data_IF_786157761120
#
_entry.id   IF_786157761120
#
_cell.length_a   1.000
_cell.length_b   1.000
_cell.length_c   1.000
_cell.angle_alpha   90.00
_cell.angle_beta   90.00
_cell.angle_gamma   90.00
#
_symmetry.space_group_name_H-M   'P 1'
#
loop_
_entity.id
_entity.type
_entity.pdbx_description
1 polymer ?
#
# COMPACT_ATOMS: atom_id res chain seq x y z
N UNK A 1 6.91 16.25 19.75
CA UNK A 1 8.37 15.50 19.30
C UNK A 1 8.24 14.36 19.39
N UNK A 2 8.12 14.20 20.89
CA UNK A 2 8.22 12.33 21.10
C UNK A 2 7.22 11.75 20.63
N UNK A 3 5.88 12.13 20.62
CA UNK A 3 4.76 11.55 19.43
C UNK A 3 4.80 11.10 18.00
N UNK A 4 5.46 11.54 17.40
CA UNK A 4 6.29 11.61 15.84
C UNK A 4 7.00 10.34 15.83
N UNK A 5 7.85 10.04 17.11
CA UNK A 5 9.44 9.14 16.77
C UNK A 5 8.22 8.08 17.39
N UNK A 6 7.31 8.37 18.34
CA UNK A 6 6.48 6.62 19.05
C UNK A 6 5.68 6.10 17.71
N UNK A 7 4.66 7.14 16.97
CA UNK A 7 3.76 6.63 15.61
C UNK A 7 5.00 6.13 14.51
N UNK A 8 6.26 6.46 14.49
CA UNK A 8 7.21 6.09 13.25
C UNK A 8 7.46 4.53 13.65
N UNK A 9 7.48 4.41 14.67
CA UNK A 9 8.23 3.20 15.33
C UNK A 9 6.87 2.26 15.56
N UNK A 10 5.71 2.84 15.91
CA UNK A 10 4.72 1.34 15.57
C UNK A 10 4.12 1.33 14.59
N UNK A 11 4.73 2.82 13.59
CA UNK A 11 4.54 2.30 12.03
C UNK A 11 5.48 1.27 11.93
N UNK A 12 6.67 1.48 11.48
CA UNK A 12 7.71 0.36 11.36
C UNK A 12 7.34 -1.13 11.91
N UNK A 13 6.76 -1.09 13.00
CA UNK A 13 6.41 -2.61 13.96
C UNK A 13 5.39 -3.12 13.01
N UNK A 14 4.44 -2.04 12.51
CA UNK A 14 3.03 -2.65 11.91
C UNK A 14 3.35 -2.99 10.37
N UNK A 15 4.32 -2.07 9.62
CA UNK A 15 5.03 -2.31 8.20
C UNK A 15 5.58 -3.87 8.73
N UNK A 16 6.59 -3.80 9.57
CA UNK A 16 7.13 -5.38 9.35
C UNK A 16 6.62 -6.53 9.93
N UNK A 17 5.11 -6.02 10.36
CA UNK A 17 4.17 -6.95 11.05
C UNK A 17 3.67 -7.92 9.62
N UNK A 18 3.09 -6.69 8.97
CA UNK A 18 2.93 -6.97 7.19
C UNK A 18 3.55 -7.72 6.22
N UNK A 19 4.87 -7.68 6.71
CA UNK A 19 5.55 -7.94 5.89
C UNK A 19 6.44 -9.19 6.40
N UNK A 20 5.78 -9.53 7.82
CA UNK A 20 6.50 -10.65 8.35
C UNK A 20 5.52 -11.90 7.37
N UNK A 21 4.58 -11.64 7.59
CA UNK A 21 3.11 -12.49 6.83
C UNK A 21 3.23 -12.33 5.42
N UNK A 22 3.76 -11.93 3.85
CA UNK A 22 3.24 -11.43 3.09
C UNK A 22 2.43 -12.23 2.28
N UNK A 23 3.04 -13.54 2.49
CA UNK A 23 2.23 -14.48 1.99
C UNK A 23 1.13 -15.30 3.08
N UNK A 24 0.51 -15.03 3.55
CA UNK A 24 -0.90 -15.17 4.95
C UNK A 24 -1.72 -14.04 4.49
N UNK A 25 -1.69 -13.08 3.68
CA UNK A 25 -2.53 -12.45 3.06
C UNK A 25 -3.85 -13.41 2.10
N UNK A 26 -3.31 -14.06 1.37
CA UNK A 26 -3.80 -15.45 1.08
C UNK A 26 -4.75 -16.23 2.09
N UNK A 27 -3.42 -16.79 2.86
CA UNK A 27 -4.26 -17.68 4.18
C UNK A 27 -5.14 -16.83 5.10
N UNK A 28 -5.11 -15.56 5.19
CA UNK A 28 -6.24 -14.52 6.09
C UNK A 28 -7.31 -14.53 5.26
N UNK A 29 -7.80 -15.37 4.53
CA UNK A 29 -9.55 -15.68 3.72
C UNK A 29 -10.40 -16.00 4.34
N UNK A 30 -10.15 -16.49 5.41
CA UNK A 30 -11.08 -16.87 6.61
C UNK A 30 -11.82 -15.82 7.39
N UNK A 31 -11.32 -14.79 7.67
CA UNK A 31 -11.50 -13.43 7.52
C UNK A 31 -11.46 -12.42 7.37
N UNK A 32 -12.91 -12.60 6.36
CA UNK A 32 -12.90 -11.12 5.31
C UNK A 32 -12.99 -9.63 6.17
N UNK A 33 -12.93 -9.74 7.69
CA UNK A 33 -12.64 -8.61 8.42
C UNK A 33 -11.34 -8.49 8.52
N UNK A 34 -10.41 -9.68 8.98
CA UNK A 34 -8.79 -9.24 8.69
C UNK A 34 -8.03 -8.42 7.87
N UNK A 35 -8.51 -8.82 6.49
CA UNK A 35 -7.75 -8.48 5.15
C UNK A 35 -8.59 -6.91 4.98
N UNK A 36 -9.52 -6.80 5.53
CA UNK A 36 -10.43 -5.29 5.29
C UNK A 36 -9.32 -4.94 6.18
N UNK A 37 -9.28 -4.96 7.29
CA UNK A 37 -8.71 -4.32 8.65
C UNK A 37 -6.87 -3.92 7.87
N UNK A 38 -6.39 -5.12 7.82
CA UNK A 38 -5.01 -5.15 7.02
C UNK A 38 -4.79 -4.14 5.80
N UNK A 39 -5.69 -4.41 5.17
CA UNK A 39 -5.12 -3.01 3.88
C UNK A 39 -5.52 -1.64 4.49
N UNK A 40 -6.33 -1.47 5.05
CA UNK A 40 -7.14 -0.02 6.47
C UNK A 40 -5.68 0.56 7.06
N UNK A 41 -4.36 -0.51 7.28
CA UNK A 41 -3.74 -0.24 8.49
C UNK A 41 -2.76 0.64 7.18
N UNK A 42 -2.48 -0.37 5.82
CA UNK A 42 -1.55 0.50 5.15
C UNK A 42 -2.09 1.68 4.38
N UNK A 43 -3.38 2.55 4.33
CA UNK A 43 -3.40 3.96 4.67
C UNK A 43 -2.90 5.28 5.48
N UNK A 44 -2.25 4.46 6.66
CA UNK A 44 -0.87 5.65 7.29
C UNK A 44 -0.06 5.35 6.43
N UNK A 45 0.56 4.86 5.26
CA UNK A 45 1.52 5.23 4.19
C UNK A 45 0.75 6.29 3.53
N UNK A 46 -0.47 6.74 3.58
CA UNK A 46 -0.39 7.94 2.60
C UNK A 46 0.26 9.07 3.23
N UNK A 47 0.30 9.01 4.98
CA UNK A 47 0.71 10.13 5.40
C UNK A 47 2.34 9.95 5.90
N UNK A 48 2.88 8.79 5.39
CA UNK A 48 4.22 8.84 5.40
C UNK A 48 4.88 8.43 3.83
N UNK A 49 5.23 9.25 3.00
CA UNK A 49 6.05 8.74 1.95
C UNK A 49 7.26 8.55 1.42
N UNK A 50 7.77 9.09 2.88
CA UNK A 50 9.08 8.42 3.11
C UNK A 50 9.24 7.00 3.02
N UNK A 51 8.15 6.16 3.44
CA UNK A 51 8.22 4.63 3.49
C UNK A 51 7.98 4.05 1.88
N UNK A 52 7.53 4.55 1.36
CA UNK A 52 7.28 3.90 -0.29
C UNK A 52 8.44 2.79 -1.25
N UNK A 53 9.91 3.50 -0.45
CA UNK A 53 10.80 3.15 -0.57
C UNK A 53 10.92 1.59 -0.16
N UNK A 54 10.78 1.66 1.00
CA UNK A 54 10.48 0.40 1.83
C UNK A 54 9.35 -0.63 1.47
N UNK A 55 8.13 -0.21 1.21
CA UNK A 55 7.10 -0.71 0.44
C UNK A 55 7.53 -1.87 -1.07
N UNK A 56 8.74 -1.00 -1.22
CA UNK A 56 8.75 -1.72 -2.62
C UNK A 56 10.21 -2.65 -2.49
N UNK A 57 11.15 -2.31 -1.11
CA UNK A 57 12.46 -2.95 -1.21
C UNK A 57 11.88 -4.19 -0.67
N UNK A 58 10.40 -4.26 -0.47
CA UNK A 58 9.87 -5.60 0.48
C UNK A 58 8.70 -6.04 -0.24
N UNK A 59 9.43 -5.72 -1.88
CA UNK A 59 8.09 -6.55 -2.61
C UNK A 59 6.22 -6.22 -2.62
N UNK A 60 6.24 -5.62 -2.28
CA UNK A 60 4.98 -5.41 -1.42
C UNK A 60 4.08 -5.32 -2.60
N UNK A 61 4.39 -4.74 -3.47
CA UNK A 61 3.23 -3.99 -4.66
C UNK A 61 2.51 -5.29 -5.32
N UNK A 62 3.17 -6.20 -5.73
CA UNK A 62 2.76 -7.13 -6.07
C UNK A 62 1.45 -7.97 -5.71
N UNK A 63 1.71 -7.65 -4.59
CA UNK A 63 1.27 -8.61 -3.24
C UNK A 63 -0.37 -7.81 -3.43
N UNK A 64 -0.18 -6.34 -3.20
CA UNK A 64 -1.20 -5.59 -3.22
C UNK A 64 -2.26 -5.40 -4.63
N UNK A 65 -1.08 -5.68 -5.64
CA UNK A 65 -2.16 -5.60 -6.92
C UNK A 65 -2.72 -6.63 -7.50
N UNK A 66 -2.42 -8.10 -6.79
CA UNK A 66 -2.91 -9.35 -7.64
C UNK A 66 -4.44 -9.13 -6.34
N UNK A 67 -4.56 -8.56 -5.33
CA UNK A 67 -5.93 -8.25 -4.68
C UNK A 67 -6.60 -7.55 -5.61
N UNK A 68 -6.61 -6.92 -6.43
CA UNK A 68 -7.68 -6.96 -7.25
C UNK A 68 -8.47 -8.19 -8.50
N UNK A 69 -7.72 -8.38 -8.41
CA UNK A 69 -8.02 -10.14 -8.69
C UNK A 69 -9.13 -10.95 -7.70
N UNK A 70 -9.30 -10.41 -6.80
CA UNK A 70 -10.05 -11.03 -5.85
C UNK A 70 -11.35 -11.70 -5.65
N UNK A 71 -11.81 -12.93 -5.23
CA UNK A 71 -13.21 -13.21 -5.71
C UNK A 71 -14.20 -12.11 -4.89
N UNK A 72 -14.07 -11.71 -3.90
CA UNK A 72 -14.62 -10.49 -2.92
C UNK A 72 -14.32 -9.57 -3.73
N UNK A 73 -15.22 -8.69 -4.35
CA UNK A 73 -15.31 -7.09 -4.82
C UNK A 73 -14.95 -6.42 -4.14
N UNK A 74 -15.82 -6.35 -2.67
CA UNK A 74 -14.93 -5.13 -1.47
C UNK A 74 -13.39 -5.05 -1.38
N UNK A 75 -12.71 -6.05 -1.51
CA UNK A 75 -11.37 -6.10 -1.00
C UNK A 75 -10.92 -5.31 -2.18
N UNK A 76 -11.42 -5.69 -3.89
CA UNK A 76 -10.73 -4.74 -4.86
C UNK A 76 -11.15 -3.66 -4.80
N UNK A 77 -12.48 -3.16 -4.17
CA UNK A 77 -12.48 -1.47 -4.20
C UNK A 77 -11.64 -1.25 -3.07
N UNK A 78 -11.26 -1.67 -2.18
CA UNK A 78 -10.49 -1.09 -1.01
C UNK A 78 -8.94 -0.93 -1.49
N UNK A 79 -8.01 -2.28 -2.30
CA UNK A 79 -7.07 -1.84 -3.23
C UNK A 79 -7.41 -0.65 -4.16
N UNK A 80 -8.21 -0.57 -4.83
CA UNK A 80 -8.75 0.62 -5.65
C UNK A 80 -8.36 2.10 -5.08
N UNK A 81 -9.18 2.18 -3.54
CA UNK A 81 -9.04 3.27 -2.83
C UNK A 81 -7.56 3.57 -2.27
N UNK A 82 -6.77 2.53 -1.72
CA UNK A 82 -5.40 2.73 -1.65
C UNK A 82 -4.85 2.67 -2.18
N UNK A 83 -4.73 2.21 -3.35
CA UNK A 83 -3.76 2.98 -4.60
C UNK A 83 -4.82 4.47 -5.04
N UNK A 84 -5.87 4.73 -5.05
CA UNK A 84 -5.84 6.34 -5.09
C UNK A 84 -5.44 7.06 -4.28
N UNK A 85 -5.56 6.87 -3.10
CA UNK A 85 -4.85 7.75 -1.71
C UNK A 85 -3.29 7.67 -1.46
N UNK A 86 -2.79 6.49 -2.14
CA UNK A 86 -0.91 6.35 -2.19
C UNK A 86 -0.70 7.43 -3.47
N UNK A 87 -1.88 7.93 -4.49
CA UNK A 87 -1.25 8.26 -5.81
C UNK A 87 -1.47 9.82 -5.33
N UNK A 88 -2.49 10.25 -4.33
CA UNK A 88 -3.23 11.49 -4.48
C UNK A 88 -1.70 12.52 -4.59
N UNK A 89 -1.87 13.68 -5.45
CA UNK A 89 -0.94 14.57 -5.66
C UNK A 89 -0.37 15.33 -3.99
N UNK A 90 -1.72 15.31 -3.42
CA UNK A 90 -1.74 16.64 -2.58
C UNK A 90 -1.18 15.56 -0.89
N UNK A 91 -0.46 14.58 -1.53
CA UNK A 91 -0.04 13.43 -0.37
C UNK A 91 2.18 13.80 -0.54
N UNK A 92 2.15 14.36 -1.59
CA UNK A 92 3.24 14.62 -1.76
C UNK A 92 3.84 16.61 -1.55
N UNK A 93 4.82 16.82 -1.34
CA UNK A 93 5.27 18.01 -1.06
C UNK A 93 5.38 18.99 -2.38
N UNK A 94 4.96 20.37 -2.75
CA UNK A 94 5.18 21.13 -3.47
C UNK A 94 6.08 21.25 -4.32
N UNK A 95 7.50 21.23 -3.71
CA UNK A 95 8.73 20.88 -4.04
C UNK A 95 9.06 20.10 -5.16
N UNK A 96 9.91 20.39 -6.06
CA UNK A 96 10.79 19.14 -7.11
C UNK A 96 11.62 18.21 -7.03
N UNK A 97 11.77 18.90 -5.16
CA UNK A 97 12.94 17.90 -4.81
C UNK A 97 12.75 16.67 -4.14
N UNK A 98 11.05 17.16 -3.98
CA UNK A 98 10.46 15.84 -3.05
C UNK A 98 9.45 15.06 -3.47
N UNK A 99 9.64 14.97 -4.93
CA UNK A 99 8.58 14.02 -6.02
C UNK A 99 9.45 12.60 -5.81
N UNK A 100 10.32 12.23 -5.17
CA UNK A 100 11.11 11.20 -5.25
C UNK A 100 9.96 9.81 -5.03
N UNK A 101 9.49 10.28 -3.61
CA UNK A 101 8.80 9.13 -2.88
C UNK A 101 7.61 8.29 -4.25
N UNK A 102 7.22 9.35 -4.92
CA UNK A 102 5.86 9.52 -5.89
C UNK A 102 6.64 8.42 -7.31
N UNK A 103 7.67 9.00 -7.18
CA UNK A 103 8.48 8.87 -8.89
C UNK A 103 8.42 7.03 -8.31
N UNK A 104 9.10 6.63 -7.60
CA UNK A 104 9.58 5.13 -7.12
C UNK A 104 8.35 4.56 -6.83
N UNK A 105 6.92 5.24 -6.22
CA UNK A 105 5.82 4.11 -6.05
C UNK A 105 5.17 4.38 -7.59
N UNK A 106 5.26 5.35 -8.35
CA UNK A 106 4.80 5.01 -9.78
C UNK A 106 5.58 3.78 -10.55
N UNK A 107 6.68 4.11 -10.42
CA UNK A 107 7.83 3.38 -11.38
C UNK A 107 7.04 1.92 -11.35
N UNK A 108 7.01 1.48 -9.89
CA UNK A 108 6.90 0.13 -9.49
C UNK A 108 5.46 -0.01 -9.87
N UNK A 109 4.00 0.35 -9.22
CA UNK A 109 3.26 0.27 -10.08
C UNK A 109 2.96 0.05 -11.58
N UNK A 110 3.64 1.14 -12.31
CA UNK A 110 3.47 0.44 -13.87
C UNK A 110 4.85 -0.52 -14.38
N UNK A 111 5.76 -0.98 -13.71
CA UNK A 111 6.54 -2.49 -14.18
C UNK A 111 5.76 -3.54 -13.56
N UNK A 112 4.54 -3.33 -12.59
CA UNK A 112 3.57 -4.48 -12.19
C UNK A 112 2.68 -4.56 -12.91
N UNK A 113 2.67 -3.81 -13.92
CA UNK A 113 1.06 -3.54 -15.15
C UNK A 113 0.02 -3.14 -14.21
N UNK A 114 -0.33 -2.26 -13.49
CA UNK A 114 -1.08 -1.31 -12.63
C UNK A 114 -2.50 -0.86 -13.37
N UNK A 115 -2.31 -0.23 -14.80
CA UNK A 115 -3.00 -0.10 -15.46
C UNK A 115 -4.11 -1.33 -16.28
N UNK A 116 -3.40 -2.75 -16.51
CA UNK A 116 -3.87 -3.76 -17.10
C UNK A 116 -4.88 -4.26 -15.91
N UNK A 117 -4.18 -4.10 -14.60
CA UNK A 117 -4.67 -5.42 -13.65
C UNK A 117 -6.47 -3.93 -13.38
N UNK A 118 -6.06 -2.80 -13.26
CA UNK A 118 -7.26 -2.32 -13.11
C UNK A 118 -8.38 -2.21 -14.23
N UNK A 119 -7.88 -2.04 -15.52
CA UNK A 119 -8.85 -2.51 -16.11
C UNK A 119 -9.33 -3.93 -16.71
N UNK A 120 -8.78 -4.98 -16.31
CA UNK A 120 -9.32 -5.95 -16.00
C UNK A 120 -10.43 -6.42 -14.82
N UNK A 121 -10.09 -5.31 -13.74
CA UNK A 121 -10.92 -5.16 -12.35
C UNK A 121 -12.53 -4.81 -12.97
N UNK A 122 -12.71 -3.62 -14.14
CA UNK A 122 -14.12 -3.67 -14.31
C UNK A 122 -14.92 -4.36 -15.15
#
# INVERSE_FOLDING_TARGET
MLSKQKLKQKLKDNIEACLKYPNQLDRFADSKIDLHDDLHKLNILVGAPELYSDLINLNAIPSILNLLAHNNTDIAVNVVQLLQDLTDPNVFEDDEESDEPARVLVNALVENNVLKLLVQNL
#
